data_IF_742121105630
#
_entry.id   IF_742121105630
#
_cell.length_a   1.000
_cell.length_b   1.000
_cell.length_c   1.000
_cell.angle_alpha   90.00
_cell.angle_beta   90.00
_cell.angle_gamma   90.00
#
_symmetry.space_group_name_H-M   'P 1'
#
loop_
_entity.id
_entity.type
_entity.pdbx_description
1 polymer ?
#
# COMPACT_ATOMS: atom_id res chain seq x y z
N UNK A 1 3.50 22.73 -3.85
CA UNK A 1 4.27 21.81 -3.29
C UNK A 1 3.73 20.08 -3.76
N UNK A 2 5.06 19.82 -4.08
CA UNK A 2 5.33 18.26 -4.91
C UNK A 2 4.92 16.91 -3.79
N UNK A 3 4.71 16.31 -4.56
CA UNK A 3 4.27 14.79 -3.94
C UNK A 3 5.81 14.49 -3.05
N UNK A 4 7.02 14.43 -3.80
CA UNK A 4 8.33 14.06 -3.34
C UNK A 4 8.51 15.01 -2.00
N UNK A 5 8.07 16.22 -2.13
CA UNK A 5 8.55 16.83 -0.82
C UNK A 5 7.77 16.65 -0.11
N UNK A 6 6.43 16.33 -0.15
CA UNK A 6 5.33 15.25 0.91
C UNK A 6 6.26 13.96 1.24
N UNK A 7 6.75 13.19 0.65
CA UNK A 7 7.12 11.81 0.95
C UNK A 7 8.42 11.90 1.92
N UNK A 8 9.02 13.45 1.36
CA UNK A 8 10.31 13.71 2.88
C UNK A 8 10.29 14.16 3.97
N UNK A 9 9.18 15.37 4.12
CA UNK A 9 8.53 15.80 5.24
C UNK A 9 7.81 14.84 6.04
N UNK A 10 6.80 14.01 5.55
CA UNK A 10 6.16 13.15 6.21
C UNK A 10 6.20 11.38 5.87
N UNK A 11 7.38 10.95 6.91
CA UNK A 11 7.59 9.14 5.99
C UNK A 11 5.87 8.61 6.65
N UNK A 12 4.55 9.06 7.48
CA UNK A 12 3.17 8.67 7.07
C UNK A 12 2.70 8.77 6.08
N UNK A 13 2.73 9.49 4.98
CA UNK A 13 2.69 9.85 3.75
C UNK A 13 2.88 8.54 3.08
N UNK A 14 4.13 8.14 2.97
CA UNK A 14 4.67 6.66 2.25
C UNK A 14 3.36 5.55 2.57
N UNK A 15 3.06 5.82 4.01
CA UNK A 15 2.27 4.54 4.73
C UNK A 15 0.95 4.67 4.12
N UNK A 16 0.29 6.09 3.99
CA UNK A 16 -0.80 6.59 3.43
C UNK A 16 -0.87 5.69 2.05
N UNK A 17 0.41 6.19 1.14
CA UNK A 17 0.06 5.50 -0.44
C UNK A 17 0.14 4.26 -0.55
N UNK A 18 0.97 3.48 0.04
CA UNK A 18 1.11 1.47 0.18
C UNK A 18 -0.40 1.38 0.86
N UNK A 19 -0.87 1.89 1.61
CA UNK A 19 -2.62 1.58 1.75
C UNK A 19 -3.98 2.06 0.88
N UNK A 20 -3.46 3.08 -0.24
CA UNK A 20 -4.28 3.41 -0.86
C UNK A 20 -4.34 2.65 -2.52
N UNK A 21 -2.39 2.38 -2.57
CA UNK A 21 -2.20 1.13 -3.51
C UNK A 21 -2.53 -0.63 -3.36
N UNK A 22 -2.95 -0.53 -2.02
CA UNK A 22 -3.37 -1.97 -1.77
C UNK A 22 -5.08 -2.10 -2.07
N UNK A 23 -5.84 -1.19 -1.69
CA UNK A 23 -7.08 -0.62 -2.12
C UNK A 23 -7.62 -0.74 -3.36
N UNK A 24 -6.41 -0.43 -4.53
CA UNK A 24 -6.58 -0.35 -5.54
C UNK A 24 -6.72 -1.64 -6.15
N UNK A 25 -5.22 -2.15 -5.51
CA UNK A 25 -5.32 -3.79 -6.36
C UNK A 25 -6.53 -4.63 -6.05
N UNK A 26 -7.20 -4.77 -4.45
CA UNK A 26 -8.61 -5.50 -4.43
C UNK A 26 -9.60 -4.74 -5.09
N UNK A 27 -9.75 -3.44 -5.26
CA UNK A 27 -10.79 -3.30 -6.24
C UNK A 27 -10.70 -3.53 -6.98
N UNK A 28 -9.80 -3.77 -8.24
CA UNK A 28 -9.43 -4.44 -9.37
C UNK A 28 -9.27 -5.89 -9.55
N UNK A 29 -9.46 -6.70 -8.44
CA UNK A 29 -9.45 -8.01 -8.36
C UNK A 29 -9.82 -8.14 -6.67
N UNK A 30 -11.10 -8.57 -6.42
CA UNK A 30 -11.37 -9.19 -4.97
C UNK A 30 -10.62 -10.03 -4.70
N UNK A 31 -10.44 -11.22 -5.81
CA UNK A 31 -9.73 -12.44 -5.22
C UNK A 31 -8.06 -12.30 -5.01
N UNK A 32 -7.65 -11.10 -5.19
CA UNK A 32 -5.91 -11.11 -4.68
C UNK A 32 -5.78 -11.76 -3.59
N UNK A 33 -4.60 -12.64 -4.51
CA UNK A 33 -3.67 -13.01 -2.95
C UNK A 33 -2.74 -11.94 -2.56
N UNK A 34 -2.47 -12.24 -1.33
CA UNK A 34 -1.70 -11.31 -0.23
C UNK A 34 -0.20 -11.27 -1.04
N UNK A 35 0.37 -12.57 -1.40
CA UNK A 35 1.70 -11.69 -2.27
C UNK A 35 1.87 -11.36 -3.55
N UNK A 36 0.57 -11.48 -4.19
CA UNK A 36 0.33 -10.68 -5.44
C UNK A 36 0.17 -9.48 -5.11
N UNK A 37 -0.79 -8.84 -3.75
CA UNK A 37 -0.58 -7.63 -3.53
C UNK A 37 0.63 -7.26 -3.17
N UNK A 38 1.52 -7.73 -2.54
CA UNK A 38 2.54 -7.56 -2.17
C UNK A 38 3.92 -7.21 -3.07
N UNK A 39 4.12 -8.21 -4.18
CA UNK A 39 4.53 -7.80 -5.71
C UNK A 39 3.98 -6.84 -6.29
N UNK A 40 2.94 -6.37 -6.26
CA UNK A 40 2.26 -5.46 -7.15
C UNK A 40 2.72 -3.94 -5.93
N UNK A 41 2.40 -3.83 -5.18
CA UNK A 41 2.95 -2.66 -4.26
C UNK A 41 4.53 -2.03 -4.34
N UNK A 42 5.02 -3.56 -3.73
CA UNK A 42 6.71 -3.69 -3.52
C UNK A 42 6.72 -3.80 -2.52
N UNK A 43 6.06 -4.07 -1.29
CA UNK A 43 6.32 -4.56 -0.01
C UNK A 43 6.08 -5.94 0.47
N UNK A 44 6.52 -6.43 1.84
CA UNK A 44 6.43 -8.14 2.55
C UNK A 44 5.33 -7.99 2.57
N UNK A 45 4.78 -9.38 2.62
CA UNK A 45 3.38 -9.84 2.28
C UNK A 45 3.08 -9.28 3.92
N UNK A 46 3.88 -9.51 5.28
CA UNK A 46 3.34 -9.22 6.52
C UNK A 46 3.52 -7.90 6.15
N UNK A 47 3.52 -6.75 5.69
CA UNK A 47 3.24 -5.29 5.61
C UNK A 47 1.97 -5.60 5.15
N UNK A 48 1.86 -6.04 4.02
CA UNK A 48 0.49 -6.00 2.75
C UNK A 48 -0.93 -6.94 4.39
N UNK A 49 -0.68 -7.34 4.99
CA UNK A 49 -0.93 -8.01 6.46
C UNK A 49 -1.76 -7.26 7.33
N UNK A 50 -0.53 -6.29 7.53
CA UNK A 50 -0.79 -5.09 8.47
C UNK A 50 -1.79 -4.54 8.03
N UNK A 51 -1.47 -4.00 6.70
CA UNK A 51 -2.79 -2.83 6.20
C UNK A 51 -3.97 -3.37 6.07
N UNK A 52 -4.12 -4.59 5.40
CA UNK A 52 -5.62 -5.25 5.40
C UNK A 52 -5.92 -4.92 7.01
N UNK A 53 -5.38 -5.22 7.85
CA UNK A 53 -5.85 -5.27 9.31
C UNK A 53 -6.29 -3.71 9.79
N UNK A 54 -5.58 -3.12 9.21
CA UNK A 54 -6.00 -2.07 9.82
C UNK A 54 -7.16 -1.06 8.59
N UNK A 55 -7.35 -1.44 7.61
CA UNK A 55 -8.82 -1.52 7.17
C UNK A 55 -9.70 -2.07 7.28
#
# INVERSE_FOLDING_TARGET
MSIDELDNLHPSWTFLSNHGHVLVCIARDPDIRVREIAQAVGITERAVQRILGEL
#
